data_IF_053323282607
#
_entry.id   IF_053323282607
#
_cell.length_a   1.000
_cell.length_b   1.000
_cell.length_c   1.000
_cell.angle_alpha   90.00
_cell.angle_beta   90.00
_cell.angle_gamma   90.00
#
_symmetry.space_group_name_H-M   'P 1'
#
loop_
_entity.id
_entity.type
_entity.pdbx_description
1 polymer ?
#
# COMPACT_ATOMS: atom_id res chain seq x y z
N UNK A 1 -12.57 0.23 56.84
CA UNK A 1 -11.35 0.51 56.77
C UNK A 1 -10.07 0.96 56.26
N UNK A 2 -9.21 1.24 56.12
CA UNK A 2 -7.87 1.46 55.07
C UNK A 2 -8.42 1.23 53.64
N UNK A 3 -7.73 2.42 53.08
CA UNK A 3 -7.29 2.59 51.74
C UNK A 3 -6.12 1.85 51.52
N UNK A 4 -5.91 1.08 50.33
CA UNK A 4 -4.42 0.96 49.68
C UNK A 4 -4.18 0.81 48.17
N UNK A 5 -3.80 2.34 47.23
CA UNK A 5 -3.42 2.28 45.98
C UNK A 5 -2.70 2.14 45.47
N UNK A 6 -1.93 0.84 44.72
CA UNK A 6 -0.78 0.59 45.13
C UNK A 6 -0.25 1.46 43.56
N UNK A 7 0.86 2.86 43.94
CA UNK A 7 1.12 3.46 42.75
C UNK A 7 2.30 2.25 42.12
N UNK A 8 2.82 1.62 41.11
CA UNK A 8 3.76 1.05 40.75
C UNK A 8 4.85 2.20 39.29
N UNK A 9 5.86 2.35 40.19
CA UNK A 9 6.78 3.61 40.31
C UNK A 9 7.63 2.85 38.94
N UNK A 10 8.16 3.42 38.26
CA UNK A 10 9.02 3.32 36.53
C UNK A 10 10.47 4.45 36.94
N UNK A 11 11.19 3.34 37.03
CA UNK A 11 13.01 3.85 36.90
C UNK A 11 13.41 4.57 36.08
N UNK A 12 13.70 6.11 36.19
CA UNK A 12 14.47 6.64 34.89
C UNK A 12 15.56 6.07 35.01
N UNK A 13 16.02 5.72 33.81
CA UNK A 13 17.24 5.40 33.31
C UNK A 13 18.17 6.27 32.56
N UNK A 14 19.00 6.92 33.60
CA UNK A 14 19.61 9.11 32.69
C UNK A 14 20.89 8.13 32.18
N UNK A 15 21.08 8.06 30.93
CA UNK A 15 21.51 7.72 29.80
C UNK A 15 22.98 8.74 29.73
N UNK A 16 23.86 9.38 30.23
CA UNK A 16 24.89 10.09 29.60
C UNK A 16 25.52 10.58 28.26
N UNK A 17 25.32 11.67 27.69
CA UNK A 17 26.02 12.07 26.40
C UNK A 17 27.41 12.08 26.64
N UNK A 18 28.60 11.47 25.96
CA UNK A 18 29.98 11.27 26.49
C UNK A 18 30.19 11.02 25.05
N UNK A 19 30.40 12.65 24.29
CA UNK A 19 31.38 12.60 23.29
C UNK A 19 32.73 12.79 23.50
N UNK A 20 33.51 11.88 22.44
CA UNK A 20 34.80 11.65 22.33
C UNK A 20 35.59 12.31 21.36
N UNK A 21 36.10 13.59 21.41
CA UNK A 21 37.07 14.50 20.33
C UNK A 21 38.32 13.45 20.55
N UNK A 22 39.22 13.23 18.91
CA UNK A 22 40.28 12.87 19.05
C UNK A 22 40.91 13.92 17.86
N UNK A 23 42.31 14.03 17.68
CA UNK A 23 42.54 15.36 16.81
C UNK A 23 43.54 15.08 15.96
N UNK A 24 43.74 15.10 14.72
CA UNK A 24 44.74 15.57 13.77
C UNK A 24 46.00 14.56 13.36
N UNK A 25 45.89 13.73 12.43
CA UNK A 25 47.34 14.35 11.27
C UNK A 25 48.58 13.48 11.52
N UNK A 26 49.12 12.69 10.47
CA UNK A 26 50.46 12.45 10.37
C UNK A 26 50.89 13.04 8.72
N UNK A 27 51.88 12.95 8.68
CA UNK A 27 52.61 13.29 7.15
C UNK A 27 53.48 12.58 6.26
N UNK A 28 52.84 12.48 4.85
CA UNK A 28 53.39 12.37 3.71
C UNK A 28 53.22 11.69 2.12
N UNK A 29 53.04 12.34 0.75
CA UNK A 29 54.60 12.60 0.11
C UNK A 29 55.42 10.98 0.07
N UNK A 30 55.40 10.91 -1.55
CA UNK A 30 55.03 11.74 -3.04
C UNK A 30 54.86 10.78 -3.74
N UNK A 31 54.67 11.19 -5.46
CA UNK A 31 55.05 11.61 -6.39
C UNK A 31 53.91 11.73 -7.71
N UNK A 32 54.19 12.32 -8.69
CA UNK A 32 53.06 12.28 -9.45
C UNK A 32 53.91 11.31 -10.91
N UNK A 33 52.40 11.33 -11.73
CA UNK A 33 52.52 11.24 -13.10
C UNK A 33 51.45 11.82 -13.80
N UNK A 34 51.65 12.31 -14.73
CA UNK A 34 50.81 13.11 -15.90
C UNK A 34 50.05 12.13 -17.06
N UNK A 35 48.52 12.57 -17.36
CA UNK A 35 48.60 11.61 -18.22
C UNK A 35 48.66 11.48 -19.77
N UNK A 36 48.59 10.61 -20.69
CA UNK A 36 48.43 10.68 -22.19
C UNK A 36 47.42 11.50 -22.33
N UNK A 37 46.76 12.79 -22.97
CA UNK A 37 45.98 13.30 -23.91
C UNK A 37 46.19 12.38 -25.54
N UNK A 38 44.04 12.15 -25.53
CA UNK A 38 44.17 11.55 -26.78
C UNK A 38 42.59 12.72 -27.48
N UNK A 39 43.34 13.59 -28.44
CA UNK A 39 42.39 14.19 -29.22
C UNK A 39 40.76 13.95 -29.47
N UNK A 40 40.48 15.64 -29.77
CA UNK A 40 39.29 15.85 -29.75
C UNK A 40 39.00 16.16 -31.25
N UNK A 41 38.45 15.24 -31.92
CA UNK A 41 37.21 15.46 -32.99
C UNK A 41 35.96 15.08 -33.12
N UNK A 42 34.85 15.50 -33.87
CA UNK A 42 33.35 15.67 -33.61
C UNK A 42 32.33 14.87 -33.85
N UNK A 43 31.47 14.85 -33.81
CA UNK A 43 29.57 15.16 -33.91
C UNK A 43 29.27 14.03 -34.98
N UNK A 44 28.42 12.96 -34.25
CA UNK A 44 27.53 12.41 -35.02
C UNK A 44 25.88 12.16 -34.46
N UNK A 45 25.23 13.16 -34.27
CA UNK A 45 23.63 13.17 -33.46
C UNK A 45 23.12 12.24 -33.55
N UNK A 46 23.39 11.18 -32.76
CA UNK A 46 22.34 10.09 -32.21
C UNK A 46 21.15 10.61 -31.32
N UNK A 47 19.77 10.73 -31.87
CA UNK A 47 19.13 11.16 -31.04
C UNK A 47 18.31 9.97 -29.93
N UNK A 48 18.95 9.97 -28.88
CA UNK A 48 17.92 8.55 -27.80
C UNK A 48 16.49 8.96 -27.79
N UNK A 49 16.09 7.88 -28.17
CA UNK A 49 14.69 7.66 -28.06
C UNK A 49 14.55 8.02 -26.49
N UNK A 50 13.23 8.72 -26.24
CA UNK A 50 13.33 9.04 -24.32
C UNK A 50 12.64 7.65 -24.42
N UNK A 51 12.80 6.70 -23.00
CA UNK A 51 12.59 5.46 -22.72
C UNK A 51 10.91 5.65 -22.32
N UNK A 52 9.99 5.47 -23.45
CA UNK A 52 8.56 5.65 -22.83
C UNK A 52 8.44 4.01 -22.30
N UNK A 53 8.22 4.12 -21.63
CA UNK A 53 7.78 2.44 -20.48
C UNK A 53 6.49 2.39 -20.93
N UNK A 54 6.05 2.21 -22.47
CA UNK A 54 4.60 2.38 -22.94
C UNK A 54 4.24 0.91 -23.12
N UNK A 55 3.47 0.29 -21.73
CA UNK A 55 2.08 -0.80 -22.69
C UNK A 55 2.78 -1.92 -23.00
N UNK A 56 4.50 -1.84 -22.79
CA UNK A 56 5.03 -3.63 -23.25
C UNK A 56 4.38 -4.52 -22.35
N UNK A 57 3.33 -5.21 -22.54
CA UNK A 57 3.07 -6.80 -21.57
C UNK A 57 2.10 -7.21 -21.55
N UNK A 58 0.85 -6.34 -21.97
CA UNK A 58 -0.59 -6.87 -22.79
C UNK A 58 -0.46 -7.67 -24.17
N UNK A 59 0.62 -7.62 -24.27
CA UNK A 59 0.66 -8.57 -25.36
C UNK A 59 -0.05 -9.88 -25.03
N UNK A 60 -0.93 -10.07 -25.34
CA UNK A 60 -2.17 -11.99 -24.94
C UNK A 60 -1.16 -12.41 -25.62
N UNK A 61 -0.87 -13.86 -25.21
CA UNK A 61 -0.50 -15.13 -25.74
C UNK A 61 -1.39 -15.14 -27.01
N UNK A 62 -1.06 -16.05 -27.84
CA UNK A 62 -1.66 -17.02 -28.84
C UNK A 62 -2.29 -17.85 -28.24
N UNK A 63 -3.85 -17.36 -27.31
CA UNK A 63 -4.17 -19.00 -26.78
C UNK A 63 -5.26 -18.22 -25.88
N UNK A 64 -5.25 -16.93 -25.39
CA UNK A 64 -5.47 -16.56 -24.17
C UNK A 64 -7.19 -16.14 -24.58
N UNK A 65 -8.01 -16.73 -23.70
CA UNK A 65 -9.88 -16.35 -23.88
C UNK A 65 -9.86 -14.92 -23.47
N UNK A 66 -10.96 -14.37 -24.53
CA UNK A 66 -11.54 -13.03 -23.39
C UNK A 66 -12.10 -13.29 -21.84
N UNK A 67 -12.18 -14.01 -21.41
CA UNK A 67 -11.93 -14.27 -20.14
C UNK A 67 -11.00 -14.11 -19.27
N UNK A 68 -9.90 -14.69 -20.14
CA UNK A 68 -8.33 -15.15 -19.35
C UNK A 68 -7.65 -13.55 -19.03
N UNK A 69 -8.03 -12.84 -20.47
CA UNK A 69 -7.36 -11.51 -20.26
C UNK A 69 -7.91 -10.38 -19.08
N UNK A 70 -8.96 -11.01 -18.65
CA UNK A 70 -9.92 -10.12 -17.60
C UNK A 70 -9.19 -10.47 -16.27
N UNK A 71 -9.04 -11.76 -16.24
CA UNK A 71 -8.58 -12.17 -14.93
C UNK A 71 -7.22 -12.19 -14.76
N UNK A 72 -5.89 -12.00 -16.20
CA UNK A 72 -5.30 -11.24 -15.29
C UNK A 72 -5.09 -9.83 -15.47
N UNK A 73 -5.66 -9.09 -15.83
CA UNK A 73 -6.45 -7.84 -15.44
C UNK A 73 -6.55 -7.66 -13.95
N UNK A 74 -7.40 -8.42 -13.15
CA UNK A 74 -7.91 -8.39 -12.06
C UNK A 74 -6.73 -9.07 -11.29
N UNK A 75 -5.71 -10.06 -11.26
CA UNK A 75 -4.83 -10.36 -10.75
C UNK A 75 -3.87 -9.14 -10.73
N UNK A 76 -3.43 -8.55 -11.70
CA UNK A 76 -2.23 -7.76 -11.53
C UNK A 76 -3.24 -6.17 -11.11
N UNK A 77 -4.49 -6.04 -11.22
CA UNK A 77 -5.33 -4.69 -10.26
C UNK A 77 -5.36 -5.13 -8.87
N UNK A 78 -5.96 -6.26 -8.33
CA UNK A 78 -5.34 -6.90 -7.17
C UNK A 78 -3.95 -6.51 -6.63
N UNK A 79 -3.23 -7.08 -6.89
CA UNK A 79 -2.10 -7.20 -6.14
C UNK A 79 -1.53 -5.58 -6.37
N UNK A 80 -1.93 -4.81 -7.23
CA UNK A 80 -1.76 -3.46 -7.14
C UNK A 80 -2.27 -2.59 -5.73
N UNK A 81 -3.81 -3.15 -5.53
CA UNK A 81 -4.53 -2.66 -4.21
C UNK A 81 -4.17 -2.92 -3.01
N UNK A 82 -3.91 -4.36 -2.85
CA UNK A 82 -3.22 -5.15 -1.87
C UNK A 82 -2.09 -4.28 -1.27
N UNK A 83 -1.07 -4.28 -1.79
CA UNK A 83 0.49 -3.44 -2.20
C UNK A 83 0.06 -2.05 -1.74
N UNK A 84 -0.55 -1.25 -2.03
CA UNK A 84 -1.44 -0.30 -1.48
C UNK A 84 -1.68 -0.22 0.03
N UNK A 85 -2.64 -0.76 0.42
CA UNK A 85 -3.65 -1.67 1.35
C UNK A 85 -2.77 -2.06 2.45
N UNK A 86 -1.49 -2.70 2.59
CA UNK A 86 -0.59 -3.24 2.84
C UNK A 86 0.37 -1.73 3.56
N UNK A 87 0.53 -0.85 2.91
CA UNK A 87 1.42 0.39 3.05
C UNK A 87 0.73 1.37 4.03
N UNK A 88 -0.24 1.48 3.39
CA UNK A 88 -1.46 2.47 4.25
C UNK A 88 -2.05 1.87 5.39
N UNK A 89 -2.12 0.51 5.64
CA UNK A 89 -2.35 0.15 7.13
C UNK A 89 -0.68 0.18 7.81
N UNK A 90 0.48 0.25 7.52
CA UNK A 90 1.06 0.20 8.22
C UNK A 90 1.66 1.79 8.30
N UNK A 91 1.23 2.38 8.02
CA UNK A 91 0.43 4.24 8.51
C UNK A 91 -0.02 4.49 9.28
N UNK A 92 -1.07 3.61 9.44
CA UNK A 92 -2.39 3.57 10.04
C UNK A 92 -2.30 2.44 11.62
N UNK A 93 -1.54 2.04 11.48
CA UNK A 93 -0.44 1.07 12.40
C UNK A 93 0.23 2.04 13.25
N UNK A 94 0.84 2.75 12.94
CA UNK A 94 1.66 3.54 13.78
C UNK A 94 0.99 5.62 13.88
N UNK A 95 0.33 6.03 12.74
CA UNK A 95 -0.06 7.16 12.79
C UNK A 95 -1.68 7.14 13.34
N UNK A 96 -2.52 6.05 13.50
CA UNK A 96 -3.80 6.20 13.71
C UNK A 96 -3.97 7.04 15.29
N UNK A 97 -5.25 7.93 15.66
CA UNK A 97 -5.02 8.50 16.82
C UNK A 97 -5.86 7.64 17.57
N UNK A 98 -6.46 7.45 17.69
CA UNK A 98 -7.26 5.87 18.28
C UNK A 98 -6.82 4.32 17.91
N UNK A 99 -6.50 3.49 19.17
CA UNK A 99 -6.52 2.08 18.59
C UNK A 99 -7.12 1.72 17.69
N UNK A 100 -8.28 1.45 17.69
CA UNK A 100 -9.57 1.12 16.65
C UNK A 100 -8.80 1.18 14.95
N UNK A 101 -8.54 2.69 14.75
CA UNK A 101 -7.28 2.57 13.60
C UNK A 101 -6.36 1.89 13.65
N UNK A 102 -5.66 2.13 14.71
CA UNK A 102 -3.99 1.08 14.86
C UNK A 102 -4.58 -0.34 14.42
N UNK A 103 -5.44 -0.70 15.55
CA UNK A 103 -5.82 -2.38 14.91
C UNK A 103 -6.59 -2.57 13.66
N UNK A 104 -7.57 -1.89 13.21
CA UNK A 104 -8.05 -1.75 11.61
C UNK A 104 -7.09 -1.72 10.86
N UNK A 105 -5.78 -0.62 10.83
CA UNK A 105 -4.81 -0.66 10.05
C UNK A 105 -3.58 -1.69 10.13
N UNK A 106 -3.28 -2.51 11.16
CA UNK A 106 -2.68 -3.79 11.37
C UNK A 106 -3.37 -4.72 10.85
N UNK A 107 -4.86 -4.86 10.91
CA UNK A 107 -5.48 -5.89 10.05
C UNK A 107 -4.81 -6.01 9.16
N UNK A 108 -4.85 -4.73 8.12
CA UNK A 108 -5.12 -4.69 6.59
C UNK A 108 -3.61 -4.87 6.38
N UNK A 109 -2.67 -4.70 7.16
CA UNK A 109 -1.31 -5.21 6.83
C UNK A 109 -1.27 -7.13 7.32
N UNK A 110 -1.73 -7.46 7.81
CA UNK A 110 -1.70 -8.97 8.08
C UNK A 110 -2.53 -9.89 7.20
N UNK A 111 -3.72 -9.21 6.62
CA UNK A 111 -4.81 -10.03 5.85
C UNK A 111 -4.20 -9.23 4.37
N UNK A 112 -3.55 -8.56 4.02
CA UNK A 112 -3.98 -8.21 2.70
C UNK A 112 -2.46 -8.22 1.87
N UNK A 113 -1.35 -8.73 3.46
CA UNK A 113 0.04 -9.73 3.16
C UNK A 113 -0.40 -11.05 3.19
N UNK A 114 -1.00 -11.37 3.63
CA UNK A 114 -1.64 -13.20 3.29
C UNK A 114 -2.05 -13.02 1.92
N UNK A 115 -3.23 -12.57 1.38
CA UNK A 115 -3.83 -12.30 0.24
C UNK A 115 -2.88 -11.94 -0.98
N UNK A 116 -2.26 -10.82 -1.22
CA UNK A 116 -0.97 -10.99 -2.01
C UNK A 116 -0.21 -12.17 -2.14
N UNK A 117 0.41 -12.82 -1.09
CA UNK A 117 0.93 -14.35 -0.89
C UNK A 117 0.23 -15.67 -1.53
N UNK A 118 -1.34 -15.77 -1.33
CA UNK A 118 -2.16 -16.33 -1.74
C UNK A 118 -2.35 -16.06 -3.04
N UNK A 119 -2.15 -14.95 -3.87
CA UNK A 119 -2.55 -14.73 -5.43
C UNK A 119 -1.35 -14.63 -6.22
N UNK A 120 -0.12 -14.28 -5.18
CA UNK A 120 0.94 -14.35 -6.30
C UNK A 120 1.37 -15.63 -6.76
N UNK A 121 1.24 -16.89 -6.55
CA UNK A 121 1.45 -17.88 -7.55
C UNK A 121 0.35 -18.42 -8.41
N UNK A 122 -0.92 -18.11 -8.65
CA UNK A 122 -2.03 -17.75 -9.48
C UNK A 122 -1.38 -16.82 -10.45
N UNK A 123 -1.13 -15.44 -10.47
CA UNK A 123 -0.24 -14.39 -11.20
C UNK A 123 0.81 -15.22 -12.27
N UNK A 124 1.80 -15.50 -11.53
CA UNK A 124 2.89 -16.18 -12.22
C UNK A 124 2.27 -17.86 -13.01
N UNK A 125 1.39 -18.56 -12.63
CA UNK A 125 1.23 -19.51 -13.18
C UNK A 125 -0.02 -19.07 -14.86
N UNK A 126 -0.23 -17.82 -14.85
CA UNK A 126 -1.28 -17.15 -15.60
C UNK A 126 -0.26 -16.13 -16.27
N UNK A 127 1.08 -16.20 -16.00
CA UNK A 127 2.49 -15.39 -16.70
C UNK A 127 1.71 -13.72 -16.83
N UNK A 128 1.35 -13.68 -14.94
CA UNK A 128 0.91 -12.18 -15.14
C UNK A 128 2.27 -11.87 -14.22
N UNK A 129 2.68 -10.47 -14.75
CA UNK A 129 3.95 -9.82 -14.24
C UNK A 129 2.77 -8.83 -12.87
N UNK A 130 3.24 -8.93 -11.69
CA UNK A 130 2.92 -8.27 -10.63
C UNK A 130 3.66 -6.99 -10.65
N UNK A 131 2.86 -6.30 -10.43
CA UNK A 131 3.53 -4.54 -9.60
C UNK A 131 4.68 -5.31 -8.69
N UNK A 132 5.55 -3.73 -8.59
CA UNK A 132 6.78 -4.41 -7.69
C UNK A 132 6.27 -2.50 -6.53
N UNK A 133 5.45 -1.47 -6.89
CA UNK A 133 5.66 -0.46 -6.91
C UNK A 133 4.10 0.24 -6.47
N UNK A 134 4.21 0.64 -5.30
CA UNK A 134 2.68 1.88 -6.11
C UNK A 134 3.04 2.26 -7.41
N UNK A 135 1.84 2.54 -7.77
CA UNK A 135 1.57 3.40 -8.90
C UNK A 135 1.19 4.89 -8.36
N UNK A 136 0.93 5.90 -9.51
CA UNK A 136 1.01 7.25 -9.06
C UNK A 136 0.00 7.98 -7.89
N UNK A 137 -1.05 7.22 -8.18
CA UNK A 137 -2.12 7.35 -7.09
C UNK A 137 -2.19 7.08 -5.64
N UNK A 138 -1.92 5.56 -6.10
CA UNK A 138 -1.37 5.17 -4.82
C UNK A 138 -0.43 6.04 -3.89
N UNK A 139 0.58 6.09 -4.34
CA UNK A 139 1.77 7.08 -3.56
C UNK A 139 1.40 8.45 -3.25
N UNK A 140 0.42 9.05 -4.23
CA UNK A 140 -0.27 10.35 -3.64
C UNK A 140 -1.23 10.41 -2.48
N UNK A 141 -1.82 9.19 -2.13
CA UNK A 141 -2.69 9.26 -1.17
C UNK A 141 -1.75 8.32 -0.11
N UNK A 142 -0.42 7.78 -0.27
CA UNK A 142 0.38 7.40 0.73
C UNK A 142 1.40 8.77 0.94
N UNK A 143 1.98 9.57 0.60
CA UNK A 143 2.75 10.41 0.89
C UNK A 143 1.52 11.74 1.81
N UNK A 144 0.61 11.99 1.07
CA UNK A 144 -0.62 12.54 1.82
C UNK A 144 -1.11 12.20 3.52
N UNK A 145 -1.43 10.98 3.22
CA UNK A 145 -1.32 10.24 4.56
C UNK A 145 -0.32 10.85 5.26
N UNK A 146 0.77 10.25 4.72
CA UNK A 146 2.39 10.57 5.92
C UNK A 146 2.46 11.82 6.07
N UNK A 147 1.68 12.91 5.64
CA UNK A 147 1.93 14.15 5.77
C UNK A 147 0.61 14.74 7.00
N UNK A 148 -0.14 14.06 7.32
CA UNK A 148 -1.33 13.98 7.82
C UNK A 148 -1.16 13.77 9.44
N UNK A 149 -1.52 14.17 10.78
CA UNK A 149 -1.60 13.62 12.35
C UNK A 149 -2.86 13.17 12.81
N UNK A 150 -3.13 12.74 13.67
CA UNK A 150 -4.67 12.95 14.76
C UNK A 150 -5.83 12.64 13.71
N UNK A 151 -6.97 13.47 14.35
CA UNK A 151 -8.32 13.08 13.69
C UNK A 151 -8.28 13.29 11.79
N UNK A 152 -7.50 14.31 11.61
CA UNK A 152 -7.14 14.59 10.21
C UNK A 152 -6.87 13.18 9.17
N UNK A 153 -5.48 12.50 10.08
CA UNK A 153 -5.02 11.61 9.29
C UNK A 153 -6.23 10.34 9.39
N UNK A 154 -6.94 10.04 10.61
CA UNK A 154 -7.96 8.82 11.05
C UNK A 154 -9.34 9.87 9.92
N UNK A 155 -9.49 10.92 9.39
CA UNK A 155 -10.53 10.98 8.48
C UNK A 155 -10.29 10.01 7.30
N UNK A 156 -9.08 10.86 6.70
CA UNK A 156 -8.75 10.83 5.27
C UNK A 156 -8.97 9.58 5.53
N UNK A 157 -7.77 8.66 6.15
CA UNK A 157 -7.53 7.24 6.19
C UNK A 157 -8.70 6.46 5.51
N UNK A 158 -9.75 6.84 6.66
CA UNK A 158 -10.85 5.84 7.08
C UNK A 158 -11.79 6.11 5.82
N UNK A 159 -11.91 7.86 5.16
CA UNK A 159 -12.85 7.84 4.25
C UNK A 159 -12.04 7.22 2.43
N UNK A 160 -10.74 6.99 2.50
CA UNK A 160 -10.24 6.16 1.60
C UNK A 160 -10.57 4.40 1.60
N UNK A 161 -10.18 4.12 2.32
CA UNK A 161 -10.51 3.00 2.77
C UNK A 161 -11.84 2.01 2.81
N UNK A 162 -12.64 3.10 2.89
CA UNK A 162 -14.48 3.08 2.74
C UNK A 162 -14.48 3.21 1.38
N UNK A 163 -13.84 3.92 0.45
CA UNK A 163 -13.92 4.27 -1.00
C UNK A 163 -13.25 2.77 -1.66
N UNK A 164 -12.51 2.49 -1.00
CA UNK A 164 -11.68 1.30 -2.00
C UNK A 164 -12.28 0.25 -1.46
N UNK A 165 -12.50 -0.26 -0.09
CA UNK A 165 -13.33 -1.90 -0.14
C UNK A 165 -14.41 -1.86 -0.65
N UNK A 166 -15.40 -0.82 -0.83
CA UNK A 166 -16.43 -1.19 -1.73
C UNK A 166 -16.14 -0.96 -2.96
N UNK A 167 -15.40 -1.13 -3.72
CA UNK A 167 -14.87 -0.58 -4.62
C UNK A 167 -14.62 -2.44 -5.17
N UNK A 168 -13.46 -2.81 -4.06
CA UNK A 168 -13.17 -3.77 -4.19
C UNK A 168 -13.66 -5.27 -4.15
N UNK A 169 -14.66 -4.96 -3.22
CA UNK A 169 -15.18 -5.87 -2.80
C UNK A 169 -16.58 -6.10 -4.07
N UNK A 170 -16.70 -5.21 -5.20
CA UNK A 170 -17.30 -4.95 -6.06
C UNK A 170 -16.68 -6.01 -7.30
N UNK A 171 -15.40 -5.26 -7.31
CA UNK A 171 -14.35 -5.76 -8.47
C UNK A 171 -14.38 -7.65 -8.40
N UNK A 172 -14.08 -8.13 -6.69
CA UNK A 172 -14.00 -9.01 -6.54
C UNK A 172 -14.87 -10.40 -6.69
N UNK A 173 -16.05 -9.94 -6.35
CA UNK A 173 -17.43 -10.01 -6.84
C UNK A 173 -18.02 -10.65 -8.45
N UNK A 174 -17.38 -9.23 -9.23
CA UNK A 174 -17.10 -9.79 -10.11
C UNK A 174 -16.22 -10.95 -11.01
N UNK A 175 -15.52 -10.89 -10.47
CA UNK A 175 -14.25 -11.88 -10.58
C UNK A 175 -14.57 -13.07 -9.96
N UNK A 176 -15.37 -13.40 -8.99
CA UNK A 176 -15.53 -15.36 -8.88
C UNK A 176 -17.13 -15.54 -9.24
N UNK A 177 -17.25 -14.51 -9.90
CA UNK A 177 -18.98 -14.65 -10.50
C UNK A 177 -18.30 -14.85 -12.23
N UNK A 178 -17.08 -14.95 -12.98
CA UNK A 178 -16.97 -14.51 -14.22
C UNK A 178 -15.29 -15.02 -14.68
N UNK A 179 -14.61 -15.96 -13.61
CA UNK A 179 -13.61 -16.64 -14.07
C UNK A 179 -13.87 -17.92 -14.71
N UNK A 180 -13.11 -18.31 -15.26
CA UNK A 180 -13.56 -20.26 -15.52
C UNK A 180 -12.28 -20.72 -14.99
N UNK A 181 -11.32 -20.28 -14.27
CA UNK A 181 -9.93 -20.91 -13.50
C UNK A 181 -10.76 -21.58 -12.64
N UNK A 182 -10.52 -22.57 -11.80
CA UNK A 182 -11.34 -23.13 -10.40
C UNK A 182 -10.18 -22.50 -9.11
N UNK A 183 -8.68 -22.48 -9.42
CA UNK A 183 -7.74 -21.96 -9.08
C UNK A 183 -8.33 -20.71 -8.39
N UNK A 184 -8.10 -19.85 -9.26
CA UNK A 184 -8.70 -18.16 -8.84
C UNK A 184 -9.92 -18.26 -8.66
N UNK A 185 -10.65 -18.91 -9.13
CA UNK A 185 -12.31 -19.13 -8.11
C UNK A 185 -11.91 -18.90 -6.93
N UNK A 186 -11.75 -20.19 -6.23
CA UNK A 186 -11.06 -20.63 -5.23
C UNK A 186 -10.44 -19.58 -4.04
N UNK A 187 -9.52 -18.71 -4.86
CA UNK A 187 -8.53 -17.66 -4.08
C UNK A 187 -9.65 -16.65 -4.19
N UNK A 188 -10.07 -16.23 -5.17
CA UNK A 188 -10.82 -14.53 -5.33
C UNK A 188 -12.23 -14.83 -4.10
N UNK A 189 -12.82 -16.24 -4.10
CA UNK A 189 -14.39 -16.20 -3.32
C UNK A 189 -13.74 -16.21 -1.99
N UNK A 190 -12.71 -16.85 -1.31
CA UNK A 190 -11.72 -16.38 0.00
C UNK A 190 -11.50 -14.91 0.32
N UNK A 191 -10.78 -14.09 -0.84
CA UNK A 191 -10.63 -12.86 -0.71
C UNK A 191 -11.93 -11.67 -0.13
N UNK A 192 -12.64 -12.22 -1.22
CA UNK A 192 -14.07 -12.22 -1.10
C UNK A 192 -14.86 -11.58 0.26
N UNK A 193 -14.87 -12.85 1.27
CA UNK A 193 -14.94 -12.55 2.64
C UNK A 193 -14.41 -11.89 3.33
N UNK A 194 -13.05 -11.86 2.84
CA UNK A 194 -11.97 -11.01 3.98
C UNK A 194 -12.45 -9.59 3.38
N UNK A 195 -12.25 -9.41 2.00
CA UNK A 195 -12.79 -8.17 1.91
C UNK A 195 -13.91 -7.20 2.17
N UNK A 196 -15.10 -8.31 2.12
CA UNK A 196 -16.42 -7.30 2.98
C UNK A 196 -16.15 -8.04 4.47
N UNK A 197 -15.56 -8.45 5.38
CA UNK A 197 -15.48 -8.36 6.42
C UNK A 197 -14.34 -6.89 6.96
N UNK A 198 -13.70 -6.46 6.22
CA UNK A 198 -12.75 -4.94 6.43
C UNK A 198 -13.79 -4.15 5.51
N UNK A 199 -14.62 -4.19 5.04
CA UNK A 199 -15.67 -3.36 4.31
C UNK A 199 -16.55 -3.16 5.48
N UNK A 200 -17.17 -4.11 5.95
CA UNK A 200 -17.82 -3.88 7.32
C UNK A 200 -17.15 -3.11 8.69
N UNK A 201 -16.10 -3.73 8.85
CA UNK A 201 -15.37 -2.65 9.69
C UNK A 201 -15.26 -1.24 9.76
N UNK A 202 -14.34 -1.11 8.61
CA UNK A 202 -14.11 0.69 8.19
C UNK A 202 -15.79 1.57 7.94
N UNK A 203 -16.77 0.48 7.44
CA UNK A 203 -17.72 0.90 7.81
C UNK A 203 -18.62 1.66 9.19
N UNK A 204 -18.30 0.63 9.63
CA UNK A 204 -18.29 0.96 11.29
C UNK A 204 -17.60 2.17 11.87
N UNK A 205 -16.23 2.19 11.51
CA UNK A 205 -14.95 2.75 12.29
C UNK A 205 -15.43 4.27 11.81
N UNK A 206 -15.93 4.73 10.56
CA UNK A 206 -16.23 6.03 9.60
C UNK A 206 -17.80 6.45 10.47
N UNK A 207 -18.10 5.28 10.65
CA UNK A 207 -19.48 5.75 11.23
C UNK A 207 -19.39 6.57 12.66
N UNK A 208 -18.76 5.62 13.35
CA UNK A 208 -18.22 5.61 14.65
C UNK A 208 -17.27 7.18 15.03
N UNK A 209 -16.75 7.70 14.16
CA UNK A 209 -15.57 8.85 14.12
C UNK A 209 -16.70 10.28 13.47
N UNK A 210 -17.32 9.77 12.29
CA UNK A 210 -18.20 10.68 11.76
C UNK A 210 -18.30 11.04 10.24
N UNK A 211 -16.81 10.78 9.86
CA UNK A 211 -16.46 10.36 8.50
C UNK A 211 -17.69 10.63 7.19
N UNK A 212 -18.14 11.38 6.52
CA UNK A 212 -18.66 11.01 5.64
C UNK A 212 -18.80 9.76 4.66
N UNK A 213 -19.78 8.62 5.22
CA UNK A 213 -20.11 7.84 3.89
C UNK A 213 -20.30 8.00 2.71
N UNK A 214 -20.01 7.21 1.52
CA UNK A 214 -20.84 7.01 0.28
C UNK A 214 -22.02 7.22 0.27
N UNK A 215 -23.10 7.53 -0.22
CA UNK A 215 -24.24 7.80 -0.05
C UNK A 215 -24.85 6.64 -0.99
N UNK A 216 -24.95 5.44 -0.88
CA UNK A 216 -25.72 3.81 -1.40
C UNK A 216 -27.71 4.25 -1.72
N UNK A 217 -27.81 5.57 -2.49
CA UNK A 217 -28.93 5.80 -2.82
C UNK A 217 -30.42 5.68 -1.99
N UNK A 218 -29.94 6.24 -0.88
CA UNK A 218 -30.88 5.78 0.61
C UNK A 218 -31.46 7.58 0.87
N UNK A 219 -32.31 7.78 -0.27
CA UNK A 219 -33.22 8.84 -0.26
C UNK A 219 -33.64 9.18 1.18
N UNK A 220 -32.67 10.23 1.69
CA UNK A 220 -32.93 10.70 3.15
C UNK A 220 -34.46 11.17 3.88
N UNK A 221 -35.10 9.72 3.97
CA UNK A 221 -36.46 10.75 5.05
C UNK A 221 -36.02 11.22 5.62
N UNK A 222 -36.44 13.11 5.51
CA UNK A 222 -36.64 13.72 5.95
C UNK A 222 -37.62 13.96 7.93
N UNK A 223 -36.85 13.88 8.73
CA UNK A 223 -37.83 14.30 10.07
C UNK A 223 -39.05 15.26 9.84
N UNK A 224 -40.38 14.95 9.41
CA UNK A 224 -41.03 16.05 9.97
C UNK A 224 -41.74 16.45 11.52
N UNK A 225 -41.48 17.68 11.33
CA UNK A 225 -41.59 18.23 12.43
C UNK A 225 -43.09 18.24 13.18
#
# INVERSE_FOLDING_TARGET
MKLSSACSQIPQILILCTAILVPASVLAQSDPMAPPASQTQPNRAQQVPASATSMQDSAANSGDTAQNMKDKMFLRKAAQGGMAEVKLGQLAAQKGSSDEVKAFGQKMVDDHTKLNNDMAPIADSMGVRLPTNLNKEDQAEYDKLNGLSGNDFDTEYLSFMVKDHHKDLHEFRQEAASTTDPTLQTAVNNATKVIHEHSMMVDKLARDKGVPMPQHGAKSASPTM
#
